data_IF_904048090167
#
_entry.id   IF_904048090167
#
_cell.length_a   1.000
_cell.length_b   1.000
_cell.length_c   1.000
_cell.angle_alpha   90.00
_cell.angle_beta   90.00
_cell.angle_gamma   90.00
#
_symmetry.space_group_name_H-M   'P 1'
#
loop_
_entity.id
_entity.type
_entity.pdbx_description
1 polymer ?
#
# COMPACT_ATOMS: atom_id res chain seq x y z
N UNK A 1 15.33 14.42 -25.95
CA UNK A 1 15.46 13.21 -25.55
C UNK A 1 14.05 12.76 -24.81
N UNK A 2 13.75 11.52 -25.19
CA UNK A 2 12.82 10.98 -24.28
C UNK A 2 12.84 10.32 -22.82
N UNK A 3 11.94 11.21 -22.47
CA UNK A 3 12.33 10.61 -20.94
C UNK A 3 12.06 9.19 -19.95
N UNK A 4 13.22 8.35 -19.77
CA UNK A 4 12.81 7.36 -20.09
C UNK A 4 11.99 6.77 -18.62
N UNK A 5 11.04 5.79 -18.91
CA UNK A 5 10.31 5.69 -18.05
C UNK A 5 10.59 3.95 -17.20
N UNK A 6 10.30 4.01 -15.99
CA UNK A 6 11.13 2.25 -15.43
C UNK A 6 9.94 2.08 -14.33
N UNK A 7 9.73 0.85 -14.56
CA UNK A 7 8.80 0.53 -13.69
C UNK A 7 9.55 -0.50 -12.56
N UNK A 8 9.55 -0.01 -11.56
CA UNK A 8 9.93 -1.33 -10.31
C UNK A 8 9.10 -1.66 -9.32
N UNK A 9 8.80 -3.09 -9.44
CA UNK A 9 8.20 -3.84 -8.50
C UNK A 9 8.85 -4.30 -7.45
N UNK A 10 7.94 -3.71 -6.26
CA UNK A 10 8.26 -4.30 -5.08
C UNK A 10 8.51 -2.89 -4.11
N UNK A 11 7.75 -2.50 -3.24
CA UNK A 11 7.88 -1.04 -2.24
C UNK A 11 8.92 -1.43 -0.95
N UNK A 12 9.46 -2.05 -0.99
CA UNK A 12 10.64 -2.51 -0.25
C UNK A 12 11.39 -1.78 -0.11
N UNK A 13 12.80 -1.74 1.05
CA UNK A 13 13.91 -0.86 0.92
C UNK A 13 14.50 -0.63 -0.75
N UNK A 14 15.19 -1.82 -1.02
CA UNK A 14 15.92 -2.50 -2.42
C UNK A 14 14.75 -1.78 -3.47
N UNK A 15 13.40 -1.51 -3.51
CA UNK A 15 12.75 -1.14 -4.36
C UNK A 15 12.43 0.74 -4.65
N UNK A 16 12.51 1.12 -3.48
CA UNK A 16 12.28 2.52 -3.17
C UNK A 16 13.42 2.95 -3.30
N UNK A 17 14.83 2.49 -3.04
CA UNK A 17 16.04 3.01 -3.58
C UNK A 17 16.40 2.62 -4.92
N UNK A 18 15.78 1.95 -5.73
CA UNK A 18 15.43 1.67 -7.15
C UNK A 18 15.12 2.45 -7.54
N UNK A 19 13.87 2.84 -6.77
CA UNK A 19 13.06 4.00 -7.74
C UNK A 19 14.01 5.86 -7.71
N UNK A 20 14.30 6.10 -6.34
CA UNK A 20 14.97 7.16 -5.88
C UNK A 20 16.00 7.35 -7.18
N UNK A 21 16.92 6.31 -7.38
CA UNK A 21 18.31 6.51 -7.88
C UNK A 21 17.75 6.23 -9.62
N UNK A 22 16.83 5.78 -10.02
CA UNK A 22 16.00 6.21 -11.26
C UNK A 22 15.46 7.51 -11.87
N UNK A 23 14.88 7.99 -10.47
CA UNK A 23 14.73 9.09 -10.78
C UNK A 23 15.65 10.40 -10.83
N UNK A 24 16.70 10.12 -9.77
CA UNK A 24 17.75 11.09 -10.06
C UNK A 24 18.17 11.15 -11.08
N UNK A 25 18.49 10.23 -12.09
CA UNK A 25 18.51 10.70 -13.30
C UNK A 25 17.76 10.68 -14.56
N UNK A 26 16.88 11.06 -13.75
CA UNK A 26 16.21 12.14 -14.97
C UNK A 26 14.94 11.00 -15.17
N UNK A 27 14.56 9.38 -14.94
CA UNK A 27 13.76 8.78 -15.25
C UNK A 27 12.49 9.14 -14.60
N UNK A 28 11.08 9.16 -15.42
CA UNK A 28 9.90 8.45 -14.99
C UNK A 28 9.61 7.50 -14.18
N UNK A 29 9.33 7.03 -13.10
CA UNK A 29 9.04 6.13 -12.15
C UNK A 29 7.81 5.85 -12.03
N UNK A 30 7.12 4.03 -12.17
CA UNK A 30 5.83 3.39 -11.47
C UNK A 30 6.83 2.90 -10.64
N UNK A 31 6.45 2.59 -9.38
CA UNK A 31 6.84 1.74 -8.18
C UNK A 31 5.46 1.35 -7.39
N UNK A 32 5.38 -0.04 -8.11
CA UNK A 32 4.43 -1.10 -7.50
C UNK A 32 4.69 -1.75 -6.57
N UNK A 33 3.67 -1.60 -5.68
CA UNK A 33 3.76 -2.42 -4.07
C UNK A 33 2.42 -3.33 -3.80
N UNK A 34 2.61 -4.43 -3.90
CA UNK A 34 1.43 -5.36 -3.76
C UNK A 34 0.76 -5.26 -2.62
N UNK A 35 1.21 -4.81 -1.00
CA UNK A 35 0.91 -5.02 -0.17
C UNK A 35 -0.12 -3.56 0.18
N UNK A 36 -0.64 -3.25 0.64
CA UNK A 36 -1.32 -1.65 1.38
C UNK A 36 0.04 -0.56 1.98
N UNK A 37 1.05 -1.04 1.79
CA UNK A 37 1.76 -0.47 2.44
C UNK A 37 3.17 -0.45 2.08
N UNK A 38 3.82 0.74 1.58
CA UNK A 38 5.45 0.40 1.45
C UNK A 38 6.15 0.18 2.77
N UNK A 39 7.56 -0.11 2.73
CA UNK A 39 8.55 -0.93 3.62
C UNK A 39 9.37 -2.12 3.51
N UNK A 40 8.29 -3.34 2.88
CA UNK A 40 8.68 -4.31 3.12
C UNK A 40 9.16 -5.07 4.33
N UNK A 41 9.58 -5.72 4.56
CA UNK A 41 10.53 -6.73 5.75
C UNK A 41 11.21 -5.54 6.68
N UNK A 42 11.93 -4.83 5.95
CA UNK A 42 12.54 -3.90 6.94
C UNK A 42 11.58 -3.44 8.09
N UNK A 43 10.02 -3.18 7.71
CA UNK A 43 9.44 -2.49 8.24
C UNK A 43 9.01 -3.34 9.51
N UNK A 44 8.73 -4.37 9.37
CA UNK A 44 8.74 -5.25 10.64
C UNK A 44 10.01 -5.51 11.81
N UNK A 45 10.87 -4.91 11.20
CA UNK A 45 11.95 -4.82 12.57
C UNK A 45 11.90 -3.68 13.42
N UNK A 46 11.60 -4.32 14.57
CA UNK A 46 12.64 -2.92 15.71
C UNK A 46 13.63 -2.16 15.45
N UNK A 47 14.81 -2.68 15.22
CA UNK A 47 16.15 -2.12 14.57
C UNK A 47 16.76 -2.92 13.66
N UNK A 48 18.09 -1.76 13.41
CA UNK A 48 18.66 -2.71 12.40
C UNK A 48 19.82 -2.26 12.98
N UNK A 49 21.09 -3.43 12.67
CA UNK A 49 21.80 -3.67 12.85
C UNK A 49 22.80 -3.19 11.87
N UNK A 50 24.32 -2.58 12.04
CA UNK A 50 25.02 -2.83 13.27
C UNK A 50 24.40 -1.66 14.40
N UNK A 51 23.89 -0.33 14.08
CA UNK A 51 23.55 0.77 15.52
C UNK A 51 22.49 0.65 15.84
N UNK A 52 21.71 -0.53 15.77
CA UNK A 52 20.67 -1.03 16.56
C UNK A 52 19.12 0.43 16.42
N UNK A 53 19.48 1.08 15.45
CA UNK A 53 18.41 2.25 14.80
C UNK A 53 17.40 1.31 14.22
N UNK A 54 16.35 2.21 15.34
CA UNK A 54 14.91 1.85 14.83
C UNK A 54 14.49 1.98 13.48
N UNK A 55 13.99 0.64 12.97
CA UNK A 55 13.80 0.38 11.41
C UNK A 55 12.88 1.24 10.71
N UNK A 56 11.87 1.98 11.27
CA UNK A 56 10.65 2.90 10.87
C UNK A 56 12.05 4.28 11.22
N UNK A 57 13.04 4.90 11.65
CA UNK A 57 13.41 5.69 11.58
C UNK A 57 14.67 5.64 10.33
N UNK A 58 15.11 4.54 9.96
CA UNK A 58 16.22 4.50 8.88
C UNK A 58 15.11 4.37 7.46
N UNK A 59 13.75 3.78 7.48
CA UNK A 59 13.00 4.02 6.36
C UNK A 59 11.90 4.96 5.60
N UNK A 60 11.58 5.79 7.13
CA UNK A 60 10.56 6.92 6.43
C UNK A 60 11.32 7.87 6.00
N UNK A 61 12.44 8.44 5.66
CA UNK A 61 13.12 9.42 4.80
C UNK A 61 13.10 8.86 3.97
N UNK A 62 13.32 7.57 3.44
CA UNK A 62 13.63 7.22 2.00
C UNK A 62 11.83 7.07 1.69
N UNK A 63 11.10 6.20 2.23
CA UNK A 63 9.44 6.48 1.32
C UNK A 63 9.55 8.01 1.57
N UNK A 64 9.29 9.10 2.74
CA UNK A 64 8.53 10.18 1.83
C UNK A 64 9.25 10.99 1.12
N UNK A 65 11.04 10.36 0.40
CA UNK A 65 11.56 10.83 -0.71
C UNK A 65 10.69 10.38 -1.73
N UNK A 66 10.59 9.04 -1.62
CA UNK A 66 9.92 8.78 -2.78
C UNK A 66 8.40 9.25 -3.44
N UNK A 67 7.71 9.01 -2.24
CA UNK A 67 6.10 9.87 -1.87
C UNK A 67 6.30 11.29 -2.69
N UNK A 68 7.96 12.28 -2.19
CA UNK A 68 7.46 13.78 -3.05
C UNK A 68 8.02 13.89 -3.92
N UNK A 69 8.48 12.99 -4.23
CA UNK A 69 8.92 13.22 -5.66
C UNK A 69 8.03 12.95 -6.88
N UNK A 70 7.65 14.21 -7.81
CA UNK A 70 7.04 14.19 -9.03
C UNK A 70 6.79 13.30 -9.32
N UNK A 71 8.34 12.84 -9.93
CA UNK A 71 9.03 11.62 -10.87
C UNK A 71 8.15 10.11 -10.60
N UNK A 72 8.26 9.96 -9.59
CA UNK A 72 7.78 8.60 -8.86
C UNK A 72 6.17 8.34 -8.61
N UNK A 73 5.61 7.62 -9.47
CA UNK A 73 4.57 7.50 -9.24
C UNK A 73 4.12 6.21 -8.36
N UNK A 74 3.60 6.08 -6.95
CA UNK A 74 3.56 5.03 -5.95
C UNK A 74 2.43 4.51 -6.29
N UNK A 75 2.36 3.06 -6.72
CA UNK A 75 1.22 2.52 -6.74
C UNK A 75 0.97 1.67 -5.59
N UNK A 76 0.54 1.55 -4.44
CA UNK A 76 0.20 0.57 -3.52
C UNK A 76 -1.31 0.12 -3.33
N UNK A 77 -1.20 -1.29 -2.82
CA UNK A 77 -1.98 -2.55 -3.28
C UNK A 77 -2.54 -2.55 -4.70
N UNK A 78 -1.34 -2.71 -5.57
CA UNK A 78 -1.02 -3.03 -6.54
C UNK A 78 -0.64 -4.14 -7.31
N UNK A 79 -0.76 -4.95 -8.45
CA UNK A 79 -0.24 -6.31 -8.47
C UNK A 79 0.46 -6.13 -10.45
N UNK A 80 1.87 -6.27 -10.25
CA UNK A 80 1.61 -6.56 -12.32
C UNK A 80 1.24 -7.52 -12.86
N UNK A 81 0.00 -7.51 -13.33
CA UNK A 81 -0.72 -8.88 -13.93
C UNK A 81 -0.13 -8.95 -15.36
N UNK A 82 0.59 -8.50 -15.89
CA UNK A 82 1.46 -8.56 -17.08
C UNK A 82 2.59 -7.79 -17.68
N UNK A 83 3.56 -8.64 -18.00
CA UNK A 83 4.31 -7.18 -18.94
C UNK A 83 4.78 -8.25 -19.99
N UNK A 84 4.72 -7.59 -21.64
CA UNK A 84 4.77 -8.04 -22.21
C UNK A 84 6.34 -7.25 -23.48
N UNK A 85 6.53 -7.41 -23.75
CA UNK A 85 8.03 -6.99 -24.58
C UNK A 85 6.96 -5.77 -26.07
N UNK A 86 7.42 -5.02 -25.89
CA UNK A 86 6.24 -4.09 -27.83
C UNK A 86 7.58 -2.85 -27.92
N UNK A 87 7.26 -2.20 -28.95
CA UNK A 87 8.48 -1.21 -29.23
C UNK A 87 9.72 -0.99 -28.97
N UNK A 88 10.27 -1.94 -28.43
CA UNK A 88 11.71 -1.56 -27.71
C UNK A 88 11.75 -1.03 -26.34
N UNK A 89 10.52 -1.34 -25.57
CA UNK A 89 10.17 -1.38 -24.46
C UNK A 89 9.13 -2.55 -23.89
N UNK A 90 8.48 -2.04 -22.75
CA UNK A 90 7.43 -2.96 -21.88
C UNK A 90 5.86 -2.30 -22.48
N UNK A 91 4.93 -3.50 -22.48
CA UNK A 91 3.58 -2.78 -22.62
C UNK A 91 3.43 -3.86 -20.75
N UNK A 92 2.75 -2.79 -20.21
CA UNK A 92 2.25 -3.58 -18.64
C UNK A 92 1.44 -3.13 -18.23
N UNK A 93 0.64 -3.95 -17.77
CA UNK A 93 -0.92 -3.83 -17.16
C UNK A 93 -0.61 -4.36 -15.64
N UNK A 94 -0.85 -2.87 -14.63
CA UNK A 94 -0.87 -3.34 -13.37
C UNK A 94 -2.36 -3.44 -12.89
N UNK A 95 -2.43 -4.10 -12.14
CA UNK A 95 -3.77 -4.49 -11.19
C UNK A 95 -4.09 -3.90 -9.70
N UNK A 96 -4.36 -2.53 -10.06
CA UNK A 96 -4.89 -1.95 -8.67
C UNK A 96 -6.04 -2.96 -8.39
N UNK A 97 -5.94 -3.36 -6.60
CA UNK A 97 -7.06 -3.75 -5.49
C UNK A 97 -8.07 -2.55 -4.94
N UNK A 98 -9.00 -3.21 -5.08
CA UNK A 98 -9.92 -2.43 -4.04
C UNK A 98 -9.96 -2.23 -3.34
N UNK A 99 -9.33 -0.95 -2.49
CA UNK A 99 -8.65 -0.77 -1.05
C UNK A 99 -10.37 -0.61 -0.02
N UNK A 100 -11.33 -0.24 -0.71
CA UNK A 100 -12.50 -0.07 -0.07
C UNK A 100 -12.72 1.59 0.61
N UNK A 101 -11.74 2.12 0.55
CA UNK A 101 -10.94 3.42 1.58
C UNK A 101 -10.54 4.34 1.00
N UNK A 102 -10.63 4.92 0.60
CA UNK A 102 -9.99 6.77 -0.03
C UNK A 102 -8.95 6.75 0.82
N UNK A 103 -8.49 6.65 0.10
CA UNK A 103 -6.79 7.02 0.88
C UNK A 103 -6.98 8.71 0.85
N UNK A 104 -6.85 9.78 0.01
CA UNK A 104 -7.24 11.21 0.17
C UNK A 104 -8.22 11.86 0.91
N UNK A 105 -9.89 11.05 1.77
CA UNK A 105 -10.51 11.02 2.52
C UNK A 105 -9.79 10.58 3.72
N UNK A 106 -9.44 9.38 3.75
CA UNK A 106 -9.25 8.70 4.98
C UNK A 106 -8.21 9.63 5.72
N UNK A 107 -8.55 9.71 7.27
CA UNK A 107 -7.49 10.33 8.17
C UNK A 107 -7.05 9.64 9.29
N UNK A 108 -7.39 8.14 8.75
CA UNK A 108 -7.06 7.56 9.51
C UNK A 108 -7.23 6.97 11.05
N UNK A 109 -8.24 7.97 11.84
CA UNK A 109 -8.70 7.74 12.92
C UNK A 109 -9.22 6.98 13.80
N UNK A 110 -9.24 5.54 13.04
CA UNK A 110 -9.54 4.15 13.77
C UNK A 110 -11.24 4.00 14.10
N UNK A 111 -12.21 4.53 14.31
CA UNK A 111 -13.61 4.62 14.05
C UNK A 111 -13.82 3.28 13.53
N UNK A 112 -13.56 2.88 12.62
CA UNK A 112 -14.16 1.66 11.48
C UNK A 112 -13.58 0.62 12.19
N UNK A 113 -12.42 0.14 12.73
CA UNK A 113 -11.98 -0.48 13.22
C UNK A 113 -12.20 -1.53 14.62
N UNK A 114 -12.54 -0.06 15.06
CA UNK A 114 -13.33 -0.26 16.57
C UNK A 114 -14.74 -0.79 16.41
N UNK A 115 -15.72 -0.55 15.60
CA UNK A 115 -16.71 -0.82 15.32
C UNK A 115 -16.82 -2.30 14.16
N UNK A 116 -15.74 -2.34 13.78
CA UNK A 116 -15.87 -3.94 12.94
C UNK A 116 -15.61 -5.25 14.24
N UNK A 117 -16.49 -6.24 14.19
CA UNK A 117 -16.58 -7.23 14.55
C UNK A 117 -16.00 -8.50 14.12
N UNK A 118 -15.35 -8.41 13.46
CA UNK A 118 -14.81 -9.73 12.55
C UNK A 118 -13.22 -9.42 13.18
N UNK A 119 -12.26 -10.69 14.00
CA UNK A 119 -11.04 -10.91 14.12
C UNK A 119 -10.23 -11.89 13.44
N UNK A 120 -9.16 -11.48 12.73
CA UNK A 120 -8.32 -11.73 11.82
C UNK A 120 -6.89 -11.78 12.44
N UNK A 121 -5.93 -13.29 12.02
CA UNK A 121 -4.83 -12.87 12.21
C UNK A 121 -3.84 -12.13 11.80
N UNK A 122 -2.94 -11.42 12.40
CA UNK A 122 -2.00 -10.04 11.74
C UNK A 122 -1.31 -11.01 10.89
N UNK A 123 -1.12 -10.49 9.68
CA UNK A 123 -0.50 -11.30 9.11
C UNK A 123 1.01 -9.95 8.68
N UNK A 124 1.06 -8.86 9.12
CA UNK A 124 2.47 -8.12 9.88
C UNK A 124 2.91 -8.06 10.50
N UNK A 125 2.21 -8.85 12.24
CA UNK A 125 2.83 -9.55 13.37
C UNK A 125 2.46 -10.93 13.54
N UNK A 126 3.13 -11.49 11.92
CA UNK A 126 3.49 -13.05 11.82
C UNK A 126 2.20 -14.17 13.01
N UNK A 127 1.19 -13.48 12.68
CA UNK A 127 0.25 -14.08 13.47
C UNK A 127 0.14 -14.32 14.84
N UNK A 128 0.98 -13.50 15.20
CA UNK A 128 1.28 -13.19 16.80
C UNK A 128 0.12 -12.31 17.20
N UNK A 129 -0.58 -11.07 16.59
CA UNK A 129 -1.77 -10.65 17.20
C UNK A 129 -2.99 -10.87 16.57
N UNK A 130 -4.01 -10.22 16.48
CA UNK A 130 -5.11 -10.04 15.82
C UNK A 130 -5.60 -8.85 15.32
N UNK A 131 -6.24 -8.36 14.15
CA UNK A 131 -6.61 -7.06 13.12
C UNK A 131 -7.56 -7.72 13.23
N UNK A 132 -8.44 -6.49 12.63
CA UNK A 132 -9.83 -6.76 12.14
C UNK A 132 -9.85 -7.15 10.65
N UNK A 133 -11.07 -6.66 9.99
CA UNK A 133 -11.38 -6.81 8.64
C UNK A 133 -10.92 -5.50 7.57
N UNK A 134 -11.67 -4.25 8.81
CA UNK A 134 -11.04 -2.82 7.91
C UNK A 134 -10.09 -2.63 8.91
N UNK A 135 -8.38 -1.93 8.50
CA UNK A 135 -7.44 -2.23 9.45
C UNK A 135 -6.56 -1.25 8.89
N UNK A 136 -5.49 -0.82 9.73
CA UNK A 136 -4.58 -0.17 9.33
C UNK A 136 -3.16 -0.80 9.09
N UNK A 137 -2.47 -1.28 7.96
CA UNK A 137 -1.22 -1.90 7.61
C UNK A 137 -0.55 -2.11 8.59
N UNK A 138 0.50 -0.81 8.76
CA UNK A 138 1.30 -0.78 10.25
C UNK A 138 0.82 0.53 10.81
N UNK A 139 1.28 0.99 11.82
CA UNK A 139 0.97 2.03 12.42
C UNK A 139 1.49 3.55 11.40
N UNK A 140 2.22 3.13 11.04
CA UNK A 140 3.61 4.49 9.87
C UNK A 140 3.13 4.10 8.70
N UNK A 141 2.01 3.45 8.41
CA UNK A 141 1.70 3.11 6.55
C UNK A 141 1.47 4.29 5.74
N UNK A 142 2.51 3.89 4.66
CA UNK A 142 1.87 4.55 3.62
C UNK A 142 1.95 3.88 2.10
N UNK A 143 0.30 4.67 2.13
CA UNK A 143 -0.19 5.95 2.74
C UNK A 143 -0.60 5.72 4.10
N UNK A 144 -0.98 6.38 4.60
CA UNK A 144 -1.75 6.36 6.09
C UNK A 144 -3.23 6.31 5.89
N UNK A 145 -3.34 5.31 5.34
CA UNK A 145 -5.30 4.83 4.89
C UNK A 145 -5.68 3.98 5.45
N UNK A 146 -6.30 3.01 6.53
CA UNK A 146 -7.21 1.97 5.96
C UNK A 146 -7.40 1.35 4.89
N UNK A 147 -7.55 0.07 4.71
CA UNK A 147 -8.51 -0.70 3.73
C UNK A 147 -9.31 -2.12 4.40
N UNK A 148 -10.42 -2.40 3.52
CA UNK A 148 -10.86 -3.68 4.03
C UNK A 148 -10.49 -4.38 2.94
N UNK A 149 -10.12 -5.60 3.97
CA UNK A 149 -9.98 -7.13 3.63
C UNK A 149 -10.99 -8.17 3.29
N UNK A 150 -11.33 -8.25 2.03
CA UNK A 150 -12.73 -8.69 1.20
C UNK A 150 -12.32 -10.28 2.16
N UNK A 151 -11.46 -11.01 2.19
CA UNK A 151 -11.75 -12.38 2.22
C UNK A 151 -12.46 -12.61 3.80
N UNK A 152 -11.96 -11.74 4.86
CA UNK A 152 -12.41 -11.70 6.37
C UNK A 152 -13.57 -10.52 6.66
N UNK A 153 -14.35 -9.71 5.53
CA UNK A 153 -14.99 -8.82 5.49
C UNK A 153 -16.69 -9.33 5.77
N UNK A 154 -17.23 -9.85 6.82
CA UNK A 154 -19.01 -10.19 6.71
C UNK A 154 -19.35 -9.81 5.36
N UNK A 155 -19.83 -8.03 5.20
CA UNK A 155 -19.91 -7.82 3.92
C UNK A 155 -20.10 -8.52 2.93
N UNK A 156 -18.70 -9.18 2.29
CA UNK A 156 -18.34 -9.50 0.98
C UNK A 156 -18.92 -11.07 0.94
N UNK A 157 -19.23 -11.27 2.32
CA UNK A 157 -19.46 -13.14 2.59
C UNK A 157 -21.22 -13.03 2.59
N UNK A 158 -21.36 -12.39 3.32
CA UNK A 158 -23.20 -12.58 2.83
C UNK A 158 -24.28 -11.33 2.98
N UNK A 159 -23.20 -9.83 2.77
CA UNK A 159 -23.73 -8.37 2.79
C UNK A 159 -24.34 -8.07 4.16
N UNK A 160 -24.05 -8.65 5.41
CA UNK A 160 -24.97 -8.48 6.28
C UNK A 160 -24.19 -6.87 7.28
N UNK A 161 -22.98 -6.79 6.56
CA UNK A 161 -22.14 -5.59 8.08
C UNK A 161 -21.88 -4.44 6.91
N UNK A 162 -22.49 -3.44 7.42
CA UNK A 162 -21.87 -2.07 6.98
C UNK A 162 -21.53 -1.02 8.16
N UNK A 163 -21.30 -1.66 9.34
CA UNK A 163 -20.88 -0.95 10.80
C UNK A 163 -19.58 0.01 10.57
N UNK A 164 -18.95 -0.50 9.74
CA UNK A 164 -17.52 0.18 9.55
C UNK A 164 -17.83 1.69 8.40
N UNK A 165 -18.67 1.72 7.64
CA UNK A 165 -19.09 2.65 6.75
C UNK A 165 -19.98 4.09 7.22
N UNK A 166 -20.80 3.46 8.43
CA UNK A 166 -21.46 4.30 9.29
C UNK A 166 -21.02 5.14 10.38
N UNK A 167 -19.84 4.43 10.99
CA UNK A 167 -18.87 4.47 11.76
C UNK A 167 -18.11 5.83 11.17
N UNK A 168 -17.98 5.33 10.13
CA UNK A 168 -16.61 6.39 9.34
C UNK A 168 -17.06 8.24 9.25
N UNK A 169 -16.23 9.28 9.95
CA UNK A 169 -17.24 10.34 9.79
C UNK A 169 -16.69 11.55 8.69
N UNK A 170 -15.81 10.98 7.55
CA UNK A 170 -15.31 11.37 6.47
C UNK A 170 -16.22 10.85 5.48
N UNK A 171 -17.00 9.37 5.26
CA UNK A 171 -17.22 9.15 4.28
C UNK A 171 -16.17 8.15 3.55
N UNK A 172 -15.23 7.85 3.92
CA UNK A 172 -13.93 7.66 3.10
C UNK A 172 -13.96 5.85 2.46
N UNK A 173 -14.72 5.22 3.29
CA UNK A 173 -15.60 4.37 3.09
C UNK A 173 -16.49 3.46 1.94
N UNK A 174 -15.60 3.14 0.95
CA UNK A 174 -16.78 2.56 -0.38
C UNK A 174 -16.47 0.96 -0.85
N UNK A 175 -17.47 -0.21 -0.03
CA UNK A 175 -17.64 -1.67 -0.30
C UNK A 175 -17.78 -1.65 -1.39
N UNK A 176 -18.47 -0.86 -2.75
CA UNK A 176 -18.47 -1.35 -4.04
C UNK A 176 -17.30 -0.78 -4.72
N UNK A 177 -16.18 -0.52 -4.11
CA UNK A 177 -15.59 0.12 -5.14
C UNK A 177 -14.81 -1.61 -5.85
N UNK A 178 -14.68 -1.02 -7.30
CA UNK A 178 -14.02 -2.24 -7.58
C UNK A 178 -12.21 -2.48 -8.14
N UNK A 179 -12.07 -3.56 -8.31
CA UNK A 179 -10.16 -3.23 -8.84
C UNK A 179 -10.60 -2.79 -10.29
N UNK A 180 -9.38 -1.95 -10.36
CA UNK A 180 -9.10 -1.30 -12.13
C UNK A 180 -7.93 -1.99 -12.25
N UNK A 181 -7.51 -1.66 -13.81
CA UNK A 181 -6.63 -1.76 -14.14
C UNK A 181 -5.72 -0.89 -14.95
N UNK A 182 -4.43 -0.64 -14.76
CA UNK A 182 -4.08 0.42 -15.27
C UNK A 182 -2.80 -0.10 -16.54
N UNK A 183 -2.54 0.88 -18.03
CA UNK A 183 -1.80 0.25 -18.54
C UNK A 183 -0.79 1.36 -18.46
#
# INVERSE_FOLDING_TARGET
MTQPIVLVVGGGVAGIEAALGASALGAKVYLVESKPSLGGRAAQLSSLYPQLRPAGEALSPRVEAALKDPSIEVLTYAELASAARADGGFKVRVLRKARHVDPSKCDACGKCSEACPAAVPDEFNLGLSKRKAVYLPPKWAVPAAYLVDEASCPYFKDRSCRLCVEACPRGAINLDEAPSYVE
#
